data_IF_404581876576
#
_entry.id   IF_404581876576
#
_cell.length_a   1.000
_cell.length_b   1.000
_cell.length_c   1.000
_cell.angle_alpha   90.00
_cell.angle_beta   90.00
_cell.angle_gamma   90.00
#
_symmetry.space_group_name_H-M   'P 1'
#
loop_
_entity.id
_entity.type
_entity.pdbx_description
1 polymer ?
#
# COMPACT_ATOMS: atom_id res chain seq x y z
N UNK A 1 -11.93 3.89 11.87
CA UNK A 1 -12.95 3.12 11.71
C UNK A 1 -14.75 3.58 11.24
N UNK A 2 -14.93 4.69 12.15
CA UNK A 2 -16.26 4.95 12.46
C UNK A 2 -16.43 6.32 11.24
N UNK A 3 -15.27 7.14 11.23
CA UNK A 3 -15.70 7.81 10.01
C UNK A 3 -15.91 6.97 8.51
N UNK A 4 -14.76 5.79 7.97
CA UNK A 4 -15.18 5.24 7.13
C UNK A 4 -16.68 4.29 7.22
N UNK A 5 -17.18 4.20 7.92
CA UNK A 5 -18.57 3.60 8.36
C UNK A 5 -19.54 4.66 8.10
N UNK A 6 -19.31 5.86 8.16
CA UNK A 6 -20.46 6.73 7.63
C UNK A 6 -20.10 7.44 6.11
N UNK A 7 -18.96 7.86 5.81
CA UNK A 7 -18.39 7.92 4.60
C UNK A 7 -18.91 7.14 3.54
N UNK A 8 -18.73 5.24 4.14
CA UNK A 8 -18.55 4.31 2.98
C UNK A 8 -20.29 4.23 2.86
N UNK A 9 -21.11 4.78 3.98
CA UNK A 9 -22.97 4.27 4.13
C UNK A 9 -23.64 4.74 2.68
N UNK A 10 -24.26 4.05 1.78
CA UNK A 10 -24.87 4.48 0.80
C UNK A 10 -25.93 5.55 0.72
N UNK A 11 -26.63 5.53 2.01
CA UNK A 11 -27.55 6.72 1.89
C UNK A 11 -27.20 7.93 2.40
N UNK A 12 -25.74 8.03 2.84
CA UNK A 12 -25.24 9.05 3.28
C UNK A 12 -24.90 9.71 2.05
N UNK A 13 -24.03 8.83 1.10
CA UNK A 13 -23.27 9.24 0.03
C UNK A 13 -24.36 9.71 -1.14
N UNK A 14 -25.59 9.34 -0.75
CA UNK A 14 -26.90 9.68 -1.66
C UNK A 14 -27.16 11.12 -1.57
N UNK A 15 -27.20 11.74 0.11
CA UNK A 15 -27.17 12.97 0.27
C UNK A 15 -26.49 13.83 -0.21
N UNK A 16 -25.28 13.47 -0.74
CA UNK A 16 -23.96 14.93 -0.86
C UNK A 16 -23.09 14.26 -2.30
N UNK A 17 -24.72 13.29 -3.35
CA UNK A 17 -24.11 13.34 -4.60
C UNK A 17 -23.16 13.93 -5.61
N UNK A 18 -22.68 15.24 -5.08
CA UNK A 18 -22.24 15.94 -6.09
C UNK A 18 -20.74 16.09 -5.38
N UNK A 19 -20.68 16.06 -4.51
CA UNK A 19 -19.48 16.14 -4.08
C UNK A 19 -19.03 15.71 -2.80
N UNK A 20 -18.38 14.49 -2.60
CA UNK A 20 -17.81 13.67 -1.97
C UNK A 20 -16.38 13.51 -1.77
N UNK A 21 -15.57 13.68 -0.74
CA UNK A 21 -14.29 13.43 -0.99
C UNK A 21 -13.33 13.26 0.74
N UNK A 22 -12.27 12.50 0.68
CA UNK A 22 -11.58 11.48 1.79
C UNK A 22 -10.31 11.60 1.31
N UNK A 23 -9.68 12.74 2.22
CA UNK A 23 -7.98 12.46 2.12
C UNK A 23 -7.21 12.19 4.01
N UNK A 24 -6.50 11.36 3.79
CA UNK A 24 -5.72 11.02 4.73
C UNK A 24 -4.29 12.01 4.91
N UNK A 25 -4.65 13.02 6.15
CA UNK A 25 -3.44 13.59 6.51
C UNK A 25 -2.24 12.96 7.26
N UNK A 26 -1.13 13.34 6.57
CA UNK A 26 0.18 12.71 7.21
C UNK A 26 1.38 14.15 7.52
N UNK A 27 2.23 13.78 8.53
CA UNK A 27 2.71 14.64 9.06
C UNK A 27 3.65 15.47 8.72
N UNK A 28 4.54 14.84 6.87
CA UNK A 28 5.09 15.50 5.99
C UNK A 28 3.83 15.75 5.06
N UNK A 29 2.55 15.97 5.13
CA UNK A 29 1.63 16.22 3.99
C UNK A 29 1.99 18.51 3.88
N UNK A 30 2.30 18.48 2.51
CA UNK A 30 1.74 19.99 2.29
C UNK A 30 0.57 20.06 2.24
N UNK A 31 -0.14 21.63 1.93
CA UNK A 31 -1.00 22.00 1.61
C UNK A 31 -1.74 21.96 0.70
N UNK A 32 -1.01 22.18 -0.47
CA UNK A 32 -0.62 22.18 -1.37
C UNK A 32 -1.53 20.47 -2.28
N UNK A 33 -0.41 19.81 -1.39
CA UNK A 33 -0.77 17.94 -1.83
C UNK A 33 -2.10 17.82 -1.17
N UNK A 34 -2.58 18.18 0.00
CA UNK A 34 -4.24 17.91 0.43
C UNK A 34 -4.89 18.36 -0.61
N UNK A 35 -4.80 19.66 -0.95
CA UNK A 35 -5.97 20.63 -1.78
C UNK A 35 -5.50 20.00 -3.30
N UNK A 36 -4.80 19.43 -3.78
CA UNK A 36 -4.85 18.84 -5.07
C UNK A 36 -5.39 17.25 -4.98
N UNK A 37 -5.31 16.66 -3.99
CA UNK A 37 -6.04 15.69 -3.25
C UNK A 37 -7.86 15.52 -3.80
N UNK A 38 -7.97 16.61 -2.96
CA UNK A 38 -9.72 16.99 -2.80
C UNK A 38 -10.05 17.44 -4.28
N UNK A 39 -9.60 18.65 -4.63
CA UNK A 39 -9.47 18.63 -5.86
C UNK A 39 -9.81 17.53 -7.21
N UNK A 40 -8.84 16.28 -6.94
CA UNK A 40 -8.97 15.32 -7.89
C UNK A 40 -10.10 13.87 -7.89
N UNK A 41 -10.80 14.34 -6.39
CA UNK A 41 -12.33 13.83 -6.44
C UNK A 41 -13.02 14.44 -6.41
N UNK A 42 -13.40 15.71 -6.34
CA UNK A 42 -14.36 16.67 -6.32
C UNK A 42 -14.51 17.15 -8.07
N UNK A 43 -13.44 17.71 -8.79
CA UNK A 43 -13.81 17.94 -10.22
C UNK A 43 -14.23 16.92 -10.79
N UNK A 44 -14.89 17.68 -11.70
CA UNK A 44 -15.72 16.67 -12.83
C UNK A 44 -14.53 16.96 -14.34
N UNK A 45 -14.06 17.61 -14.09
CA UNK A 45 -13.26 18.23 -15.66
C UNK A 45 -11.79 18.32 -15.40
N UNK A 46 -10.94 17.54 -15.89
CA UNK A 46 -9.62 17.04 -16.45
C UNK A 46 -8.90 18.27 -16.53
N UNK A 47 -9.25 19.90 -16.22
CA UNK A 47 -8.21 20.40 -17.07
C UNK A 47 -7.29 20.80 -15.43
N UNK A 48 -6.00 20.54 -15.91
CA UNK A 48 -4.97 20.80 -14.98
C UNK A 48 -4.13 21.79 -15.94
N UNK A 49 -4.63 22.86 -14.81
CA UNK A 49 -4.04 24.09 -15.49
C UNK A 49 -2.59 24.20 -14.50
N UNK A 50 -1.87 24.89 -15.38
CA UNK A 50 -0.37 24.76 -14.49
C UNK A 50 0.24 25.00 -13.52
N UNK A 51 -0.69 26.27 -12.98
CA UNK A 51 -0.25 27.22 -11.47
C UNK A 51 -0.70 26.07 -10.28
N UNK A 52 0.15 25.63 -9.53
CA UNK A 52 0.42 25.39 -8.52
C UNK A 52 0.50 26.33 -6.85
N UNK A 53 -0.09 27.40 -7.40
CA UNK A 53 0.03 28.47 -5.86
C UNK A 53 -1.12 27.96 -4.70
N UNK A 54 -0.84 27.53 -3.43
CA UNK A 54 -1.87 27.48 -2.59
C UNK A 54 -3.23 27.90 -2.54
N UNK A 55 -3.14 29.43 -2.74
CA UNK A 55 -4.04 30.23 -3.18
C UNK A 55 -5.00 29.87 -4.43
N UNK A 56 -4.35 29.51 -4.97
CA UNK A 56 -5.35 29.31 -6.69
C UNK A 56 -6.04 27.75 -6.21
N UNK A 57 -5.43 26.85 -5.75
CA UNK A 57 -5.96 25.51 -5.33
C UNK A 57 -7.10 25.77 -4.44
N UNK A 58 -7.15 27.03 -3.43
CA UNK A 58 -7.73 27.06 -2.55
C UNK A 58 -9.42 27.67 -3.53
N UNK A 59 -9.06 28.33 -3.66
CA UNK A 59 -10.27 29.12 -4.58
C UNK A 59 -10.84 28.12 -5.54
N UNK A 60 -10.22 27.51 -6.60
CA UNK A 60 -10.49 26.31 -7.22
C UNK A 60 -11.70 25.18 -6.61
N UNK A 61 -11.04 24.90 -5.40
CA UNK A 61 -11.42 24.60 -4.61
C UNK A 61 -12.95 24.99 -4.12
N UNK A 62 -12.59 25.97 -3.72
CA UNK A 62 -14.02 26.60 -3.18
C UNK A 62 -15.05 26.73 -4.56
N UNK A 63 -14.61 27.12 -5.69
CA UNK A 63 -15.34 27.27 -6.80
C UNK A 63 -16.40 25.90 -6.89
N UNK A 64 -15.50 24.71 -6.87
CA UNK A 64 -16.08 23.48 -7.28
C UNK A 64 -17.63 23.33 -6.09
N UNK A 65 -16.83 23.65 -4.90
CA UNK A 65 -17.72 23.34 -3.69
C UNK A 65 -19.49 24.41 -3.59
N UNK A 66 -18.77 25.42 -4.22
CA UNK A 66 -19.81 26.83 -4.08
C UNK A 66 -21.07 26.00 -5.18
N UNK A 67 -22.27 25.98 -4.14
CA UNK A 67 -23.79 25.93 -4.51
C UNK A 67 -23.91 24.60 -4.77
N UNK A 68 -22.98 23.86 -4.11
CA UNK A 68 -22.92 22.10 -4.00
C UNK A 68 -23.43 21.66 -2.57
N UNK A 69 -24.06 21.06 -2.06
CA UNK A 69 -24.02 20.36 -0.85
C UNK A 69 -22.93 18.85 -0.51
N UNK A 70 -21.83 19.37 0.02
CA UNK A 70 -20.81 18.46 0.17
C UNK A 70 -20.44 17.24 1.27
N UNK A 71 -19.82 16.39 1.30
CA UNK A 71 -18.95 15.98 2.41
C UNK A 71 -17.62 15.71 2.40
N UNK A 72 -16.96 15.76 3.07
CA UNK A 72 -15.41 15.81 3.11
C UNK A 72 -15.02 15.25 4.21
N UNK A 73 -14.07 14.09 3.99
CA UNK A 73 -13.22 14.06 5.18
C UNK A 73 -11.65 14.18 5.28
N UNK A 74 -11.45 14.91 6.44
CA UNK A 74 -10.44 15.27 6.52
C UNK A 74 -9.64 13.81 8.09
N UNK A 75 -8.73 12.94 7.21
CA UNK A 75 -8.50 12.11 8.12
C UNK A 75 -7.29 11.98 8.73
N UNK A 76 -7.25 12.07 10.29
CA UNK A 76 -5.82 12.67 11.04
C UNK A 76 -4.78 14.15 11.11
N UNK A 77 -5.98 15.22 11.34
CA UNK A 77 -5.51 16.56 10.96
C UNK A 77 -4.80 16.42 12.84
N UNK A 78 -3.54 17.50 12.88
CA UNK A 78 -2.58 16.95 13.84
C UNK A 78 -2.52 18.14 14.46
N UNK A 79 -2.64 19.31 14.14
CA UNK A 79 -2.59 20.30 14.74
C UNK A 79 -4.05 21.75 14.48
N UNK A 80 -4.20 22.37 14.98
CA UNK A 80 -5.07 24.00 14.74
C UNK A 80 -4.51 24.47 13.37
N UNK A 81 -3.17 24.66 13.39
CA UNK A 81 -2.74 25.16 12.03
C UNK A 81 -2.29 24.81 10.80
N UNK A 82 -2.99 23.46 11.02
CA UNK A 82 -2.74 22.22 9.98
C UNK A 82 -4.68 22.87 9.08
N UNK A 83 -5.41 22.57 9.94
CA UNK A 83 -6.80 22.99 9.98
C UNK A 83 -6.86 24.41 9.48
N UNK A 84 -6.60 25.83 10.01
CA UNK A 84 -6.57 26.93 9.71
C UNK A 84 -5.90 27.18 8.71
N UNK A 85 -4.76 26.37 7.67
CA UNK A 85 -4.07 26.32 6.53
C UNK A 85 -5.19 25.84 5.62
N UNK A 86 -6.03 25.12 6.19
CA UNK A 86 -7.56 24.46 4.67
C UNK A 86 -8.88 25.16 5.02
N UNK A 87 -9.20 25.57 6.22
CA UNK A 87 -10.47 26.12 6.25
C UNK A 87 -11.35 27.05 5.05
N UNK A 88 -9.84 28.01 4.93
CA UNK A 88 -10.20 28.68 4.03
C UNK A 88 -10.79 28.30 2.81
N UNK A 89 -10.47 27.18 1.95
CA UNK A 89 -10.74 26.53 0.76
C UNK A 89 -12.26 25.66 0.78
N UNK A 90 -12.84 25.79 1.70
CA UNK A 90 -14.55 25.60 2.13
C UNK A 90 -15.36 26.53 1.85
N UNK A 91 -16.97 26.77 1.28
CA UNK A 91 -17.38 27.73 1.64
C UNK A 91 -18.86 27.57 2.14
N UNK A 92 -18.53 28.38 3.65
CA UNK A 92 -19.78 28.42 4.61
C UNK A 92 -21.10 28.50 3.72
N UNK A 93 -21.72 27.68 3.17
CA UNK A 93 -23.39 27.97 2.83
C UNK A 93 -23.79 27.15 3.25
N UNK A 94 -25.46 27.81 3.87
CA UNK A 94 -26.38 27.48 4.57
C UNK A 94 -27.03 25.82 4.03
N UNK A 95 -26.23 25.22 3.38
CA UNK A 95 -26.83 23.99 2.40
C UNK A 95 -26.73 22.87 2.81
N UNK A 96 -26.31 22.77 4.08
CA UNK A 96 -26.19 21.62 5.17
C UNK A 96 -24.68 20.66 4.80
N UNK A 97 -24.20 21.34 3.98
CA UNK A 97 -22.39 20.53 3.68
C UNK A 97 -22.29 20.33 4.96
N UNK A 98 -21.01 19.15 5.06
CA UNK A 98 -20.51 18.45 6.28
C UNK A 98 -18.95 18.40 6.14
N UNK A 99 -18.14 18.75 7.15
CA UNK A 99 -16.29 18.02 7.31
C UNK A 99 -16.50 17.62 8.40
N UNK A 100 -16.01 16.09 8.36
CA UNK A 100 -15.50 15.31 9.11
C UNK A 100 -14.31 15.48 9.38
N UNK A 101 -13.73 15.58 10.63
CA UNK A 101 -12.01 15.78 11.08
C UNK A 101 -12.18 14.50 12.26
N UNK A 102 -10.80 13.59 11.48
CA UNK A 102 -10.78 12.81 12.75
C UNK A 102 -9.15 13.52 13.17
N UNK A 103 -8.95 13.12 14.48
CA UNK A 103 -7.59 14.14 15.13
C UNK A 103 -7.56 13.57 16.63
N UNK A 104 -6.46 13.15 16.79
CA UNK A 104 -5.82 12.80 18.48
C UNK A 104 -5.65 14.35 19.46
N UNK A 105 -5.62 15.76 18.47
CA UNK A 105 -5.59 17.00 19.12
C UNK A 105 -6.57 16.87 19.57
N UNK A 106 -6.98 16.81 20.96
CA UNK A 106 -8.41 17.21 21.75
C UNK A 106 -8.66 18.90 21.73
N UNK A 107 -7.77 19.42 21.45
CA UNK A 107 -7.94 21.05 21.61
C UNK A 107 -9.06 21.78 20.13
N UNK A 108 -8.38 20.58 18.89
CA UNK A 108 -8.79 21.30 17.97
C UNK A 108 -10.07 20.26 17.68
N UNK A 109 -10.67 19.31 18.39
CA UNK A 109 -11.81 18.43 19.31
C UNK A 109 -12.88 19.33 19.56
N UNK A 110 -12.13 19.68 20.37
CA UNK A 110 -13.45 20.90 21.27
C UNK A 110 -13.58 21.98 20.53
N UNK A 111 -12.96 22.62 19.43
CA UNK A 111 -13.35 23.93 18.29
C UNK A 111 -14.86 23.33 17.41
N UNK A 112 -14.86 21.51 17.44
CA UNK A 112 -15.98 21.58 16.37
C UNK A 112 -17.47 21.79 16.83
N UNK A 113 -17.97 22.10 15.92
CA UNK A 113 -19.52 22.22 16.26
C UNK A 113 -20.34 21.07 16.52
N UNK A 114 -19.51 19.70 16.82
CA UNK A 114 -20.19 18.41 17.06
C UNK A 114 -19.35 17.82 17.33
N UNK A 115 -17.98 17.80 18.66
CA UNK A 115 -17.47 16.68 19.22
C UNK A 115 -17.92 15.46 19.08
N UNK A 116 -17.23 14.68 18.96
CA UNK A 116 -17.52 13.36 19.09
C UNK A 116 -16.16 12.48 19.55
N UNK A 117 -16.55 12.86 20.89
CA UNK A 117 -15.34 11.54 21.80
C UNK A 117 -15.42 10.18 21.54
N UNK A 118 -13.74 9.36 21.02
CA UNK A 118 -14.43 7.59 20.52
C UNK A 118 -13.90 7.74 22.41
N UNK A 119 -14.81 6.52 22.73
CA UNK A 119 -14.74 5.85 23.71
C UNK A 119 -14.15 4.25 23.58
N UNK A 120 -13.68 3.89 24.74
CA UNK A 120 -12.98 2.38 24.61
C UNK A 120 -14.43 1.43 24.61
N UNK A 121 -14.43 0.27 24.33
CA UNK A 121 -15.39 -0.26 24.37
C UNK A 121 -15.82 -1.26 25.63
N UNK A 122 -16.88 -1.62 26.19
CA UNK A 122 -17.43 -1.52 27.47
C UNK A 122 -16.77 -3.07 27.03
N UNK A 123 -16.92 -3.76 28.72
CA UNK A 123 -16.01 -5.20 29.35
C UNK A 123 -17.06 -6.04 28.27
N UNK A 124 -18.15 -6.24 28.58
CA UNK A 124 -19.40 -7.35 27.32
C UNK A 124 -18.86 -6.82 25.35
N UNK A 125 -19.30 -5.34 25.02
CA UNK A 125 -18.53 -5.22 23.68
C UNK A 125 -17.46 -5.68 23.39
N UNK A 126 -16.56 -5.71 24.21
CA UNK A 126 -14.99 -6.12 23.76
C UNK A 126 -14.77 -7.73 23.99
N UNK A 127 -15.61 -8.42 24.83
CA UNK A 127 -15.47 -9.67 25.23
C UNK A 127 -16.73 -10.35 23.41
N UNK A 128 -17.47 -9.78 22.91
CA UNK A 128 -17.79 -10.01 21.73
C UNK A 128 -17.38 -10.12 20.98
N UNK A 129 -16.59 -8.61 20.97
CA UNK A 129 -15.20 -8.67 19.05
C UNK A 129 -14.61 -9.40 19.75
N UNK A 130 -13.75 -9.70 20.33
CA UNK A 130 -12.77 -11.19 20.67
C UNK A 130 -13.24 -11.98 20.35
N UNK A 131 -14.31 -13.09 20.55
CA UNK A 131 -14.92 -14.01 20.52
C UNK A 131 -15.52 -14.33 19.17
N UNK A 132 -16.02 -13.16 18.76
CA UNK A 132 -15.97 -12.68 16.48
C UNK A 132 -14.80 -13.46 15.91
N UNK A 133 -13.68 -12.30 16.70
CA UNK A 133 -12.70 -12.16 15.87
C UNK A 133 -11.97 -13.47 16.23
N UNK A 134 -12.15 -14.20 17.32
CA UNK A 134 -11.28 -16.10 17.12
C UNK A 134 -12.05 -16.71 16.41
N UNK A 135 -13.69 -16.42 16.33
CA UNK A 135 -14.80 -17.50 15.61
C UNK A 135 -14.91 -18.59 16.87
N UNK A 136 -15.05 -18.13 18.03
CA UNK A 136 -15.91 -18.66 18.72
C UNK A 136 -17.75 -18.24 19.15
N UNK A 137 -18.02 -19.21 19.28
CA UNK A 137 -19.84 -18.93 19.67
C UNK A 137 -20.07 -18.73 21.35
N UNK A 138 -19.64 -19.36 21.60
CA UNK A 138 -20.01 -19.73 23.14
C UNK A 138 -18.59 -18.97 24.16
N UNK A 139 -18.86 -18.98 25.56
CA UNK A 139 -18.27 -18.27 26.38
C UNK A 139 -17.39 -19.54 26.71
N UNK A 140 -16.25 -19.62 26.03
CA UNK A 140 -15.52 -21.12 27.41
C UNK A 140 -15.48 -20.95 28.41
N UNK A 141 -15.78 -21.73 29.08
CA UNK A 141 -15.72 -21.69 30.87
C UNK A 141 -14.85 -21.34 31.15
N UNK A 142 -14.09 -19.85 31.38
CA UNK A 142 -12.99 -19.61 31.42
C UNK A 142 -12.34 -17.91 31.57
N UNK A 143 -13.61 -17.60 32.97
CA UNK A 143 -13.82 -16.35 33.67
C UNK A 143 -12.26 -15.78 33.45
N UNK A 144 -11.16 -16.37 33.74
CA UNK A 144 -9.34 -15.74 33.42
C UNK A 144 -9.09 -15.38 32.12
N UNK A 145 -9.55 -16.23 31.03
CA UNK A 145 -9.10 -15.89 29.87
C UNK A 145 -9.55 -14.62 29.59
N UNK A 146 -11.30 -14.18 30.05
CA UNK A 146 -12.19 -13.07 29.53
C UNK A 146 -10.91 -11.74 30.90
N UNK A 147 -10.71 -11.91 31.26
CA UNK A 147 -10.63 -11.01 32.44
C UNK A 147 -9.14 -10.47 31.89
N UNK A 148 -8.07 -11.49 31.76
CA UNK A 148 -6.95 -11.31 31.21
C UNK A 148 -6.92 -10.72 29.37
N UNK A 149 -7.84 -10.94 28.67
CA UNK A 149 -7.94 -10.13 27.63
C UNK A 149 -8.50 -8.44 27.33
N UNK A 150 -9.74 -8.65 28.97
CA UNK A 150 -9.76 -7.45 28.82
C UNK A 150 -9.05 -6.85 29.55
N UNK A 151 -8.28 -7.22 30.28
CA UNK A 151 -7.23 -6.07 30.86
C UNK A 151 -5.73 -6.10 30.40
N UNK A 152 -5.65 -6.47 28.94
CA UNK A 152 -4.84 -6.61 28.12
C UNK A 152 -5.03 -5.71 27.16
N UNK A 153 -6.38 -5.94 26.53
CA UNK A 153 -6.47 -4.79 25.76
C UNK A 153 -6.94 -3.72 25.77
N UNK A 154 -7.71 -3.33 27.12
CA UNK A 154 -7.87 -2.19 27.86
C UNK A 154 -9.29 -1.27 27.17
N UNK A 155 -9.92 -2.38 26.43
CA UNK A 155 -11.53 -2.04 25.77
C UNK A 155 -10.95 -1.33 24.50
N UNK A 156 -9.93 -1.39 23.76
CA UNK A 156 -9.50 -0.51 22.26
C UNK A 156 -9.61 -1.90 21.64
N UNK A 157 -10.52 -1.41 20.36
CA UNK A 157 -10.64 -2.12 19.17
C UNK A 157 -9.79 -2.84 18.84
N UNK A 158 -8.72 -2.18 18.66
CA UNK A 158 -7.06 -2.42 17.36
C UNK A 158 -6.64 -3.66 18.66
N UNK A 159 -6.66 -3.47 19.43
CA UNK A 159 -6.12 -4.59 20.68
C UNK A 159 -6.64 -5.81 20.62
N UNK A 160 -7.99 -5.58 21.15
CA UNK A 160 -8.88 -6.53 21.10
C UNK A 160 -8.77 -7.54 19.60
N UNK A 161 -9.10 -6.38 18.38
CA UNK A 161 -9.05 -7.39 17.00
C UNK A 161 -7.49 -8.06 16.54
N UNK A 162 -6.17 -7.43 16.96
CA UNK A 162 -4.87 -8.45 16.34
C UNK A 162 -4.97 -8.93 17.72
N UNK A 163 -5.26 -8.88 18.87
CA UNK A 163 -4.97 -10.34 19.88
C UNK A 163 -5.78 -11.30 19.65
N UNK A 164 -7.52 -11.30 19.18
CA UNK A 164 -7.55 -12.29 18.55
C UNK A 164 -7.49 -12.46 17.43
N UNK A 165 -6.79 -12.29 16.25
CA UNK A 165 -6.58 -12.61 15.31
C UNK A 165 -5.25 -13.54 15.65
N UNK A 166 -4.63 -13.03 16.54
CA UNK A 166 -3.62 -14.17 16.66
C UNK A 166 -3.60 -15.45 17.38
N UNK A 167 -4.92 -15.32 18.21
CA UNK A 167 -4.64 -16.70 19.07
C UNK A 167 -5.97 -17.24 18.05
N UNK A 168 -6.43 -16.74 17.00
CA UNK A 168 -7.26 -17.82 15.88
C UNK A 168 -6.30 -18.60 15.04
N UNK A 169 -5.09 -18.17 15.31
CA UNK A 169 -4.07 -18.92 14.58
C UNK A 169 -3.45 -20.17 14.94
N UNK A 170 -3.58 -19.93 16.87
CA UNK A 170 -2.99 -21.14 17.74
C UNK A 170 -4.13 -22.18 18.46
N UNK A 171 -5.40 -21.94 17.69
CA UNK A 171 -6.45 -22.93 18.26
C UNK A 171 -5.77 -24.31 18.05
N UNK A 172 -5.43 -25.11 17.20
CA UNK A 172 -4.98 -25.74 17.22
C UNK A 172 -4.03 -26.61 18.85
N UNK A 173 -3.69 -25.22 19.50
CA UNK A 173 -2.54 -25.78 20.83
C UNK A 173 -3.56 -26.08 22.12
N UNK A 174 -4.61 -25.65 21.54
CA UNK A 174 -5.78 -25.39 22.64
C UNK A 174 -5.72 -23.97 23.51
N UNK A 175 -7.16 -24.03 23.30
CA UNK A 175 -7.81 -22.41 24.48
C UNK A 175 -7.46 -22.61 25.91
N UNK A 176 -7.07 -23.55 26.39
CA UNK A 176 -6.46 -23.36 27.87
C UNK A 176 -5.25 -23.02 27.89
N UNK A 177 -4.12 -23.06 26.94
CA UNK A 177 -2.64 -22.63 26.95
C UNK A 177 -2.91 -20.77 26.74
N UNK A 178 -3.97 -20.65 25.94
CA UNK A 178 -4.35 -19.01 26.09
C UNK A 178 -3.41 -17.67 27.32
N UNK A 179 -4.00 -18.05 28.10
CA UNK A 179 -3.56 -17.51 29.29
C UNK A 179 -2.17 -17.13 29.57
N UNK A 180 -1.58 -18.60 29.41
CA UNK A 180 -0.41 -18.30 30.28
C UNK A 180 0.47 -17.69 28.38
N UNK A 181 0.13 -17.82 27.67
CA UNK A 181 0.58 -17.00 26.26
C UNK A 181 0.20 -15.66 26.86
N UNK A 182 -0.21 -15.24 27.31
CA UNK A 182 -0.98 -13.78 27.67
C UNK A 182 -0.32 -13.39 28.77
N UNK A 183 0.64 -14.13 29.86
CA UNK A 183 1.13 -13.76 31.01
C UNK A 183 2.44 -12.99 30.80
N UNK A 184 2.79 -12.97 29.48
CA UNK A 184 4.57 -12.41 29.66
C UNK A 184 3.60 -10.74 28.63
N UNK A 185 2.37 -10.22 28.53
CA UNK A 185 2.12 -8.94 28.37
C UNK A 185 1.74 -8.42 29.53
N UNK A 186 2.84 -7.88 29.70
CA UNK A 186 2.92 -6.92 31.20
C UNK A 186 1.87 -5.46 31.19
N UNK A 187 2.12 -5.16 30.59
CA UNK A 187 1.86 -3.33 29.90
C UNK A 187 0.58 -3.33 29.17
N UNK A 188 -0.52 -3.92 28.68
CA UNK A 188 -1.16 -4.14 27.92
C UNK A 188 -1.35 -3.05 26.52
N UNK A 189 -0.22 -2.41 26.46
CA UNK A 189 0.07 -1.44 25.58
C UNK A 189 -0.39 -1.74 24.33
N UNK A 190 -0.68 -0.75 23.49
CA UNK A 190 -1.19 -1.43 22.07
C UNK A 190 0.76 -1.97 21.26
N UNK A 191 1.60 -1.26 21.38
CA UNK A 191 2.91 -1.71 21.08
C UNK A 191 3.16 -2.86 21.45
N UNK A 192 2.97 -3.38 22.58
CA UNK A 192 3.27 -4.68 23.16
C UNK A 192 2.60 -5.57 22.76
N UNK A 193 1.07 -5.63 21.99
CA UNK A 193 0.01 -6.31 21.51
C UNK A 193 0.90 -6.11 19.62
N UNK A 194 1.36 -5.27 19.76
CA UNK A 194 1.89 -5.40 18.44
C UNK A 194 3.33 -5.99 17.50
N UNK A 195 4.08 -5.99 18.50
CA UNK A 195 5.37 -6.57 19.10
C UNK A 195 4.76 -7.83 19.22
N UNK A 196 4.02 -8.91 20.11
CA UNK A 196 3.58 -9.95 20.17
C UNK A 196 3.27 -10.56 19.06
N UNK A 197 2.50 -9.66 18.13
CA UNK A 197 2.33 -10.33 16.86
C UNK A 197 3.15 -10.27 15.65
N UNK A 198 3.41 -9.47 15.82
CA UNK A 198 5.03 -9.50 14.62
C UNK A 198 5.93 -10.33 15.53
N UNK A 199 6.72 -10.67 16.43
CA UNK A 199 7.23 -11.83 16.96
C UNK A 199 6.89 -12.97 16.76
N UNK A 200 5.76 -13.62 16.54
CA UNK A 200 5.16 -14.90 15.99
C UNK A 200 5.47 -15.35 15.38
N UNK A 201 5.36 -14.47 13.83
CA UNK A 201 5.22 -14.46 12.41
C UNK A 201 6.83 -15.33 12.36
N UNK A 202 7.13 -16.12 11.46
CA UNK A 202 7.79 -16.79 10.54
C UNK A 202 8.48 -15.40 10.19
N UNK A 203 10.34 -16.25 9.55
CA UNK A 203 10.94 -15.17 9.04
C UNK A 203 10.58 -14.76 7.97
N UNK A 204 10.02 -15.52 6.62
CA UNK A 204 9.68 -15.15 5.58
C UNK A 204 7.99 -14.26 5.38
N UNK A 205 7.15 -14.55 6.40
CA UNK A 205 5.85 -13.82 6.59
C UNK A 205 6.43 -12.12 7.07
N UNK A 206 7.16 -11.87 7.90
CA UNK A 206 8.32 -10.92 8.41
C UNK A 206 8.71 -10.30 7.65
N UNK A 207 9.43 -10.98 6.67
CA UNK A 207 9.95 -9.85 5.08
C UNK A 207 8.58 -9.48 4.04
N UNK A 208 7.82 -10.72 3.72
CA UNK A 208 6.70 -10.26 3.62
C UNK A 208 5.89 -8.69 3.90
N UNK A 209 5.51 -8.90 5.59
CA UNK A 209 4.76 -7.63 6.10
C UNK A 209 5.77 -6.47 5.91
N UNK A 210 7.41 -6.75 6.10
CA UNK A 210 8.22 -5.48 6.10
C UNK A 210 7.99 -5.23 4.50
N UNK A 211 7.93 -5.78 3.85
CA UNK A 211 7.96 -4.96 2.19
C UNK A 211 6.88 -4.26 1.76
N UNK A 212 5.73 -4.40 2.50
CA UNK A 212 4.45 -3.20 2.59
C UNK A 212 5.12 -1.58 2.95
N UNK A 213 5.71 -1.94 3.98
CA UNK A 213 6.62 -0.42 4.08
C UNK A 213 7.30 0.57 2.66
N UNK A 214 7.33 -0.39 2.09
CA UNK A 214 7.65 0.77 0.76
C UNK A 214 6.59 1.24 -0.14
N UNK A 215 5.92 1.07 0.08
CA UNK A 215 4.71 1.57 -0.25
C UNK A 215 3.87 2.58 0.17
N UNK A 216 3.56 3.76 -0.26
CA UNK A 216 3.24 5.28 0.76
C UNK A 216 1.70 4.67 1.80
N UNK A 217 1.75 5.27 2.83
CA UNK A 217 1.32 4.63 4.14
C UNK A 217 -0.42 5.15 3.38
N UNK A 218 -1.39 4.15 3.91
CA UNK A 218 -3.05 3.98 3.31
C UNK A 218 -2.87 3.52 1.92
N UNK A 219 -1.71 3.30 1.31
CA UNK A 219 -2.15 2.91 0.05
C UNK A 219 -2.39 1.74 -0.64
N UNK A 220 -3.91 1.52 -1.23
CA UNK A 220 -4.87 0.57 -1.54
C UNK A 220 -3.26 -0.40 -2.72
N UNK A 221 -3.16 -1.78 -2.69
CA UNK A 221 -1.97 -2.14 -3.44
C UNK A 221 -2.87 -3.45 -4.01
N UNK A 222 -2.90 -3.32 -5.24
CA UNK A 222 -3.31 -4.74 -5.76
C UNK A 222 -2.65 -5.90 -5.64
N UNK A 223 -3.60 -6.88 -4.69
CA UNK A 223 -2.78 -8.07 -4.39
C UNK A 223 -1.99 -8.88 -5.13
N UNK A 224 -2.56 -9.11 -6.77
CA UNK A 224 -1.29 -9.38 -7.33
C UNK A 224 -0.18 -9.28 -7.29
N UNK A 225 -0.56 -7.39 -7.52
CA UNK A 225 0.82 -6.67 -7.54
C UNK A 225 1.89 -6.97 -6.29
N UNK A 226 1.54 -7.59 -5.83
CA UNK A 226 1.92 -7.35 -3.34
C UNK A 226 2.95 -8.68 -4.18
N UNK A 227 2.06 -9.39 -4.40
CA UNK A 227 2.50 -11.53 -4.28
C UNK A 227 3.86 -11.58 -5.19
N UNK A 228 3.42 -11.05 -6.89
CA UNK A 228 4.67 -11.14 -7.29
C UNK A 228 5.72 -10.48 -7.20
N UNK A 229 5.87 -9.36 -6.42
CA UNK A 229 6.96 -8.55 -5.59
C UNK A 229 7.39 -9.27 -4.89
N UNK A 230 6.29 -9.87 -3.58
CA UNK A 230 7.33 -10.91 -3.13
C UNK A 230 8.02 -12.31 -3.22
N UNK A 231 7.19 -12.86 -4.34
CA UNK A 231 7.75 -13.73 -5.30
C UNK A 231 9.57 -13.17 -5.91
N UNK A 232 9.33 -11.98 -6.75
CA UNK A 232 10.74 -11.52 -7.33
C UNK A 232 11.40 -11.42 -5.90
N UNK A 233 11.12 -10.93 -4.94
CA UNK A 233 12.30 -10.83 -4.33
C UNK A 233 12.78 -11.94 -3.66
N UNK A 234 11.95 -13.26 -3.73
CA UNK A 234 12.67 -14.76 -3.16
C UNK A 234 12.26 -14.42 -1.95
N UNK A 235 11.40 -13.60 -0.97
CA UNK A 235 10.77 -13.88 0.26
C UNK A 235 9.54 -15.12 0.85
N UNK A 236 9.17 -16.02 -0.28
CA UNK A 236 8.40 -17.17 -0.35
C UNK A 236 9.32 -18.12 -0.46
N UNK A 237 9.13 -19.14 0.33
CA UNK A 237 9.89 -20.03 0.53
C UNK A 237 9.41 -21.16 -1.14
N UNK A 238 10.48 -21.63 -1.58
CA UNK A 238 10.50 -22.63 -2.27
C UNK A 238 9.92 -24.06 -1.97
N UNK A 239 8.66 -24.50 -2.56
CA UNK A 239 7.73 -25.78 -1.98
C UNK A 239 9.50 -26.83 -2.52
N UNK A 240 9.19 -27.72 -1.56
CA UNK A 240 9.70 -28.89 -1.90
C UNK A 240 8.90 -30.23 -2.36
N UNK A 241 7.51 -29.93 -2.49
CA UNK A 241 6.87 -30.92 -3.46
C UNK A 241 6.67 -30.12 -4.74
N UNK A 242 7.00 -30.76 -5.79
CA UNK A 242 6.98 -29.85 -6.92
C UNK A 242 5.49 -29.50 -7.83
N UNK A 243 4.38 -30.81 -6.96
CA UNK A 243 2.81 -30.31 -7.31
C UNK A 243 2.31 -28.94 -6.90
N UNK A 244 2.98 -28.16 -5.53
CA UNK A 244 2.52 -26.88 -5.03
C UNK A 244 2.74 -25.90 -6.07
N UNK A 245 2.54 -24.80 -6.69
CA UNK A 245 2.99 -24.16 -7.00
C UNK A 245 3.55 -22.63 -6.01
N UNK A 246 4.57 -21.79 -6.74
CA UNK A 246 5.02 -20.74 -5.87
C UNK A 246 3.83 -20.04 -5.13
N UNK A 247 3.22 -19.54 -6.20
CA UNK A 247 2.16 -18.97 -6.19
C UNK A 247 0.50 -19.00 -5.13
N UNK A 248 0.30 -20.62 -5.19
CA UNK A 248 -0.31 -20.96 -3.89
C UNK A 248 0.47 -21.03 -2.22
N UNK A 249 1.88 -21.16 -2.57
CA UNK A 249 2.37 -20.83 -0.88
C UNK A 249 2.25 -19.31 -0.53
N UNK A 250 2.52 -17.67 -1.81
CA UNK A 250 2.73 -16.67 -1.38
C UNK A 250 0.91 -16.45 -1.52
N UNK A 251 0.20 -17.39 -1.52
CA UNK A 251 -1.31 -16.90 -1.46
C UNK A 251 -1.57 -17.20 -0.10
N UNK A 252 -1.41 -18.29 0.75
CA UNK A 252 -1.19 -18.75 2.07
C UNK A 252 0.04 -18.00 2.78
N UNK A 253 0.77 -16.78 2.23
CA UNK A 253 1.47 -15.89 2.97
C UNK A 253 0.27 -14.96 3.38
N UNK A 254 -0.28 -14.57 2.20
CA UNK A 254 -1.14 -13.80 1.89
C UNK A 254 -2.14 -13.41 2.82
N UNK A 255 -2.78 -14.82 3.02
CA UNK A 255 -4.03 -15.35 4.04
C UNK A 255 -3.99 -14.93 5.09
N UNK A 256 -2.78 -15.50 5.43
CA UNK A 256 -1.92 -15.83 6.96
C UNK A 256 -1.87 -14.23 7.47
N UNK A 257 -1.47 -13.04 6.75
CA UNK A 257 -1.30 -11.71 7.13
C UNK A 257 -2.30 -11.14 7.55
N UNK A 258 -3.85 -11.21 6.39
CA UNK A 258 -5.27 -11.05 6.81
C UNK A 258 -5.74 -11.67 7.84
N UNK A 259 -5.62 -12.78 7.87
CA UNK A 259 -6.14 -13.53 9.57
C UNK A 259 -6.03 -13.12 10.43
N UNK A 260 -4.23 -12.47 10.74
CA UNK A 260 -4.07 -11.88 11.55
C UNK A 260 -4.00 -10.30 11.42
N UNK A 261 -5.03 -10.17 10.78
CA UNK A 261 -5.22 -8.36 10.35
C UNK A 261 -4.34 -7.63 10.49
N UNK A 262 -2.90 -8.42 10.21
CA UNK A 262 -2.28 -7.56 10.23
C UNK A 262 -1.94 -6.31 8.48
N UNK A 263 -3.04 -7.12 7.51
CA UNK A 263 -3.64 -6.56 6.14
C UNK A 263 -4.78 -6.56 6.13
N UNK A 264 -5.19 -5.63 5.41
CA UNK A 264 -6.64 -5.55 5.41
C UNK A 264 -7.06 -5.34 4.20
N UNK A 265 -8.26 -5.66 3.78
CA UNK A 265 -8.55 -6.45 2.60
C UNK A 265 -9.47 -4.90 2.20
N UNK A 266 -9.12 -4.27 1.55
CA UNK A 266 -9.65 -2.60 0.75
C UNK A 266 -11.05 -3.13 -0.10
N UNK A 267 -10.75 -3.88 -1.45
CA UNK A 267 -11.50 -4.08 -1.83
C UNK A 267 -11.81 -5.45 -2.42
N UNK A 268 -12.97 -6.24 -3.07
CA UNK A 268 -13.17 -7.65 -3.50
C UNK A 268 -13.54 -7.55 -5.02
N UNK A 269 -12.94 -8.40 -6.07
CA UNK A 269 -13.79 -8.76 -6.94
C UNK A 269 -14.93 -9.40 -6.61
N UNK A 270 -15.44 -9.64 -8.14
CA UNK A 270 -16.73 -10.16 -8.58
C UNK A 270 -16.75 -11.51 -7.70
N UNK A 271 -15.97 -12.19 -8.14
CA UNK A 271 -15.65 -13.67 -7.43
C UNK A 271 -15.45 -13.95 -5.75
N UNK A 272 -15.85 -12.32 -5.30
CA UNK A 272 -15.49 -12.77 -3.97
C UNK A 272 -13.76 -12.26 -4.01
N UNK A 273 -12.85 -12.21 -4.59
CA UNK A 273 -11.81 -12.91 -4.19
C UNK A 273 -10.97 -11.19 -4.21
N UNK A 274 -9.93 -11.19 -2.85
CA UNK A 274 -9.15 -9.90 -2.74
C UNK A 274 -8.79 -9.30 -3.67
N UNK A 275 -9.22 -7.99 -3.95
CA UNK A 275 -8.47 -7.50 -5.30
C UNK A 275 -7.45 -6.41 -4.99
N UNK A 276 -7.65 -5.48 -3.64
CA UNK A 276 -6.63 -4.55 -3.35
C UNK A 276 -6.96 -5.11 -1.80
N UNK A 277 -5.22 -4.32 -1.09
CA UNK A 277 -4.92 -4.45 0.37
C UNK A 277 -4.49 -3.54 0.78
N UNK A 278 -4.40 -3.34 2.28
CA UNK A 278 -3.46 -2.57 2.36
C UNK A 278 -3.19 -2.27 4.26
N UNK A 279 -1.78 -1.69 4.57
CA UNK A 279 -1.20 -2.17 5.46
C UNK A 279 -1.67 -0.87 6.44
N UNK A 280 -2.47 -1.50 7.89
CA UNK A 280 -2.99 -0.77 9.08
C UNK A 280 -1.83 0.91 9.11
N UNK A 281 -2.71 2.06 9.26
CA UNK A 281 -1.12 2.82 9.47
C UNK A 281 -0.75 2.75 10.61
N UNK A 282 -1.19 2.19 11.85
CA UNK A 282 -0.95 1.50 12.94
C UNK A 282 0.61 0.81 13.03
N UNK A 283 0.32 0.03 11.79
CA UNK A 283 1.14 -1.19 11.78
C UNK A 283 2.68 -0.44 11.31
N UNK A 284 1.97 0.48 10.10
CA UNK A 284 3.43 1.16 9.55
C UNK A 284 4.03 2.05 10.76
N UNK A 285 4.09 2.55 11.63
CA UNK A 285 4.38 3.05 12.11
C UNK A 285 5.73 2.32 13.34
N UNK A 286 4.71 1.67 13.32
CA UNK A 286 5.27 0.45 14.46
C UNK A 286 6.59 -0.30 13.18
N UNK A 287 6.06 -0.66 12.29
CA UNK A 287 7.14 -1.45 11.59
C UNK A 287 8.00 -0.58 10.62
N UNK A 288 7.89 0.97 10.93
CA UNK A 288 9.04 1.24 10.05
C UNK A 288 10.22 1.35 10.85
N UNK A 289 9.75 1.40 12.37
CA UNK A 289 10.89 1.20 13.72
C UNK A 289 11.86 0.45 13.22
N UNK A 290 11.15 -0.83 13.30
CA UNK A 290 11.70 -2.39 13.20
C UNK A 290 12.67 -2.22 11.49
N UNK A 291 11.89 -2.18 10.62
CA UNK A 291 12.55 -1.96 9.60
C UNK A 291 14.15 -1.49 9.28
N UNK A 292 14.03 -0.23 9.91
CA UNK A 292 15.48 1.06 10.08
C UNK A 292 16.25 -0.71 10.97
N UNK A 293 15.92 -0.62 12.20
CA UNK A 293 16.80 -1.55 12.61
C UNK A 293 17.47 -2.81 12.03
N UNK A 294 16.60 -3.47 10.97
CA UNK A 294 17.52 -4.43 9.87
C UNK A 294 17.74 -4.03 8.63
N UNK A 295 17.81 -2.72 8.75
CA UNK A 295 18.53 -2.45 7.13
C UNK A 295 17.70 -2.92 6.07
N UNK A 296 16.85 -3.00 6.14
CA UNK A 296 15.65 -3.79 5.06
C UNK A 296 15.74 -3.00 3.62
N UNK A 297 15.47 -1.59 3.88
CA UNK A 297 14.71 -0.74 3.07
C UNK A 297 15.48 0.66 3.03
N UNK A 298 15.88 1.59 2.68
CA UNK A 298 15.92 3.37 2.20
C UNK A 298 15.08 3.71 1.60
N UNK A 299 14.20 4.60 2.64
CA UNK A 299 12.97 5.30 1.99
C UNK A 299 13.48 6.97 1.86
N UNK A 300 13.22 7.00 0.30
CA UNK A 300 13.91 8.62 -0.19
C UNK A 300 12.22 9.26 -0.34
N UNK A 301 12.64 9.94 1.30
CA UNK A 301 10.84 10.93 0.93
C UNK A 301 12.04 12.24 1.33
N UNK A 302 11.74 13.40 1.04
CA UNK A 302 12.55 14.97 0.65
C UNK A 302 13.44 14.98 1.53
N UNK A 303 14.58 15.60 1.22
CA UNK A 303 15.35 15.65 1.95
C UNK A 303 16.11 15.28 3.66
N UNK A 304 15.64 14.28 4.06
CA UNK A 304 16.16 12.96 4.99
C UNK A 304 17.35 11.92 4.57
N UNK A 305 17.99 12.12 4.49
CA UNK A 305 19.39 11.05 3.63
C UNK A 305 19.78 10.85 5.10
N UNK A 306 19.29 9.62 5.74
CA UNK A 306 20.28 9.17 7.53
C UNK A 306 21.43 8.58 6.80
N UNK A 307 22.60 9.10 7.38
CA UNK A 307 23.65 8.34 7.01
C UNK A 307 23.76 6.74 7.51
N UNK A 308 24.73 6.13 6.33
CA UNK A 308 24.41 4.93 6.22
C UNK A 308 24.78 3.58 8.05
N UNK A 309 23.86 2.54 7.68
CA UNK A 309 24.43 1.76 7.80
C UNK A 309 25.57 0.72 7.32
N UNK A 310 25.87 -0.15 7.86
CA UNK A 310 27.53 -1.31 7.19
C UNK A 310 27.00 -1.77 5.68
N UNK A 311 25.55 -2.29 5.61
CA UNK A 311 25.36 -3.13 4.39
C UNK A 311 24.75 -2.60 3.21
N UNK A 312 24.85 -0.86 2.57
CA UNK A 312 24.72 -0.45 1.82
C UNK A 312 23.12 -0.26 1.32
N UNK A 313 22.62 0.50 0.36
CA UNK A 313 20.98 0.67 -0.06
C UNK A 313 20.68 -0.52 -0.89
N UNK A 314 19.88 -1.23 0.01
CA UNK A 314 19.36 -2.81 -0.67
C UNK A 314 18.10 -2.59 -2.03
N UNK A 315 17.37 -1.63 -1.22
CA UNK A 315 16.10 -1.21 -2.30
C UNK A 315 15.66 0.24 -2.24
N UNK A 316 15.27 0.60 -3.12
CA UNK A 316 15.05 2.12 -3.44
C UNK A 316 13.85 2.29 -3.68
N UNK A 317 13.35 3.37 -3.29
CA UNK A 317 11.98 4.07 -3.53
C UNK A 317 12.00 5.99 -3.84
N UNK A 318 11.01 6.11 -5.17
CA UNK A 318 11.36 7.49 -5.50
C UNK A 318 9.48 8.04 -5.58
N UNK A 319 10.15 9.18 -5.02
CA UNK A 319 8.23 9.95 -4.49
C UNK A 319 8.52 11.39 -5.53
N UNK A 320 7.27 11.27 -5.85
CA UNK A 320 7.24 12.72 -7.04
C UNK A 320 7.95 14.06 -6.45
N UNK A 321 8.17 14.24 -5.13
CA UNK A 321 8.81 15.46 -4.94
C UNK A 321 10.27 15.21 -4.16
N UNK A 322 11.09 14.36 -4.51
CA UNK A 322 12.52 14.30 -4.52
C UNK A 322 12.99 15.08 -5.31
N UNK A 323 13.73 15.38 -5.33
CA UNK A 323 15.29 16.30 -6.06
C UNK A 323 15.96 14.75 -6.20
N UNK A 324 16.18 15.32 -7.11
CA UNK A 324 17.25 13.86 -8.08
C UNK A 324 17.83 13.28 -7.16
N UNK A 325 17.36 12.03 -6.77
CA UNK A 325 18.62 11.50 -5.55
C UNK A 325 19.41 10.79 -6.39
N UNK A 326 20.67 11.73 -6.01
CA UNK A 326 22.15 11.10 -6.74
C UNK A 326 22.56 10.14 -6.08
N UNK A 327 22.49 8.89 -6.15
CA UNK A 327 22.72 7.44 -5.85
C UNK A 327 24.49 7.77 -6.16
N UNK A 328 25.26 7.70 -4.91
CA UNK A 328 26.69 7.25 -4.90
C UNK A 328 27.17 5.51 -6.46
N UNK A 329 28.18 5.51 -7.07
CA UNK A 329 28.41 4.46 -7.99
C UNK A 329 28.32 3.16 -7.03
N UNK A 330 28.59 3.13 -5.56
CA UNK A 330 28.49 1.85 -4.62
C UNK A 330 27.36 1.50 -4.15
N UNK A 331 26.07 2.47 -4.32
CA UNK A 331 25.20 2.42 -4.02
C UNK A 331 24.20 1.73 -4.60
N UNK A 332 24.64 1.76 -6.03
CA UNK A 332 24.16 1.30 -7.32
C UNK A 332 24.32 -0.22 -6.78
N UNK A 333 25.39 -0.97 -6.02
CA UNK A 333 26.05 -2.19 -6.41
C UNK A 333 25.28 -2.84 -5.53
N UNK A 334 24.84 -2.66 -4.30
CA UNK A 334 23.87 -3.72 -3.78
C UNK A 334 21.93 -3.17 -4.14
N UNK A 335 21.84 -2.50 -4.81
CA UNK A 335 20.69 -2.33 -5.59
C UNK A 335 19.98 -3.53 -5.67
N UNK A 336 18.66 -4.11 -5.00
CA UNK A 336 18.20 -4.92 -5.87
C UNK A 336 16.40 -5.00 -6.40
N UNK A 337 15.82 -3.93 -5.58
CA UNK A 337 14.76 -3.57 -6.23
C UNK A 337 14.69 -1.41 -6.06
N UNK A 338 13.97 -1.34 -6.98
CA UNK A 338 14.16 -0.19 -7.46
C UNK A 338 12.14 -0.09 -7.51
N UNK A 339 11.12 0.76 -6.84
CA UNK A 339 9.77 1.49 -7.11
C UNK A 339 9.83 2.47 -7.15
N UNK A 340 8.87 3.18 -8.27
CA UNK A 340 8.44 4.40 -8.43
C UNK A 340 7.07 4.69 -8.03
N UNK A 341 7.28 5.69 -7.52
CA UNK A 341 5.71 6.08 -6.90
C UNK A 341 5.60 7.48 -7.54
N UNK A 342 6.40 7.77 -8.65
CA UNK A 342 6.36 9.12 -9.48
C UNK A 342 5.57 9.51 -10.60
N UNK A 343 4.22 9.70 -9.73
CA UNK A 343 2.85 10.25 -10.59
C UNK A 343 3.17 11.69 -11.74
N UNK A 344 4.18 11.65 -11.96
CA UNK A 344 4.53 13.07 -12.88
C UNK A 344 3.28 13.36 -13.57
N UNK A 345 2.95 14.91 -13.58
CA UNK A 345 1.87 15.18 -14.35
C UNK A 345 2.25 15.07 -16.06
N UNK A 346 0.98 14.19 -16.60
CA UNK A 346 1.01 13.26 -17.69
C UNK A 346 1.88 13.97 -18.75
N UNK A 347 2.86 15.40 -18.98
CA UNK A 347 3.03 16.09 -19.95
C UNK A 347 4.53 15.99 -20.09
N UNK A 348 4.70 15.19 -18.54
CA UNK A 348 6.73 15.08 -18.53
C UNK A 348 7.37 13.94 -18.28
N UNK A 349 7.87 13.34 -19.50
CA UNK A 349 8.02 12.13 -19.69
C UNK A 349 9.21 11.68 -18.81
N UNK A 350 9.11 10.69 -17.90
CA UNK A 350 9.92 10.53 -16.91
C UNK A 350 11.60 10.35 -16.91
N UNK A 351 12.32 11.40 -17.30
CA UNK A 351 13.80 11.25 -18.07
C UNK A 351 15.19 10.50 -17.21
N UNK A 352 14.84 11.37 -15.84
CA UNK A 352 15.53 11.22 -14.62
C UNK A 352 15.59 9.10 -14.59
N UNK A 353 14.42 8.53 -14.56
CA UNK A 353 14.49 7.29 -14.49
C UNK A 353 15.49 6.35 -15.60
N UNK A 354 15.34 7.27 -16.57
CA UNK A 354 16.50 6.27 -17.87
C UNK A 354 17.98 6.51 -17.69
N UNK A 355 18.38 7.87 -16.71
CA UNK A 355 19.72 8.33 -16.68
C UNK A 355 19.79 7.30 -15.47
N UNK A 356 18.92 6.87 -14.37
CA UNK A 356 19.39 6.21 -13.41
C UNK A 356 19.30 4.80 -13.46
N UNK A 357 18.68 4.35 -14.61
CA UNK A 357 18.44 2.81 -15.35
C UNK A 357 19.77 2.54 -16.13
N UNK A 358 20.26 3.76 -16.98
CA UNK A 358 21.33 3.75 -17.81
C UNK A 358 22.37 3.93 -17.01
N UNK A 359 22.78 4.47 -16.19
CA UNK A 359 23.72 4.14 -15.05
C UNK A 359 24.06 2.93 -14.08
N UNK A 360 23.24 2.40 -13.58
CA UNK A 360 22.62 0.66 -13.00
C UNK A 360 23.84 -0.37 -14.15
N UNK A 361 22.77 0.16 -15.45
CA UNK A 361 23.56 -1.07 -16.28
C UNK A 361 24.95 -0.83 -16.75
N UNK A 362 25.57 0.09 -16.84
CA UNK A 362 26.45 0.64 -17.98
C UNK A 362 28.02 0.26 -16.74
N UNK A 363 27.32 0.54 -15.40
CA UNK A 363 28.00 0.12 -14.01
C UNK A 363 28.50 -1.44 -13.71
N UNK A 364 27.74 -2.60 -14.75
CA UNK A 364 27.97 -3.96 -14.01
C UNK A 364 27.46 -4.39 -12.61
N UNK A 365 25.95 -3.81 -12.43
CA UNK A 365 25.90 -4.05 -11.20
C UNK A 365 24.39 -4.07 -11.13
N UNK A 366 24.26 -5.51 -11.76
CA UNK A 366 23.15 -5.85 -12.11
C UNK A 366 22.31 -6.83 -10.78
N UNK A 367 22.00 -6.43 -9.93
CA UNK A 367 21.84 -7.33 -8.87
C UNK A 367 19.91 -7.07 -8.84
N UNK A 368 19.92 -6.57 -9.51
CA UNK A 368 18.35 -5.85 -9.66
C UNK A 368 17.38 -7.08 -9.89
N UNK A 369 17.06 -7.10 -8.90
CA UNK A 369 15.52 -8.04 -9.11
C UNK A 369 14.14 -7.48 -9.24
N UNK A 370 13.82 -6.56 -8.70
CA UNK A 370 12.44 -5.81 -9.31
C UNK A 370 12.60 -4.75 -9.56
N UNK A 371 12.12 -4.12 -11.17
CA UNK A 371 12.01 -2.93 -11.34
C UNK A 371 10.70 -2.67 -11.74
N UNK A 372 10.04 -1.43 -10.67
CA UNK A 372 8.45 -1.47 -10.48
C UNK A 372 7.98 -0.03 -10.72
N UNK A 373 7.81 0.42 -12.37
CA UNK A 373 8.06 1.82 -12.70
C UNK A 373 5.94 1.84 -12.99
N UNK A 374 5.35 1.50 -12.11
CA UNK A 374 3.66 1.53 -12.03
C UNK A 374 3.13 2.61 -12.11
N UNK A 375 2.52 3.50 -12.98
CA UNK A 375 2.23 5.08 -12.97
C UNK A 375 3.08 5.74 -13.47
N UNK A 376 3.93 5.62 -14.11
CA UNK A 376 5.73 6.31 -14.64
C UNK A 376 4.81 6.76 -15.45
N UNK A 377 4.71 8.27 -15.79
CA UNK A 377 4.13 8.85 -16.88
C UNK A 377 5.59 8.44 -18.78
N UNK A 378 5.66 7.68 -19.83
CA UNK A 378 6.36 7.69 -20.28
C UNK A 378 7.87 7.52 -20.53
N UNK A 379 8.30 6.31 -19.44
CA UNK A 379 9.54 6.19 -18.83
C UNK A 379 10.74 5.73 -20.23
N UNK A 380 11.84 6.30 -20.10
CA UNK A 380 12.65 5.79 -21.47
C UNK A 380 13.25 4.76 -20.71
N UNK A 381 13.13 3.70 -21.19
CA UNK A 381 14.13 1.95 -21.44
C UNK A 381 14.98 2.26 -22.17
N UNK A 382 16.67 1.86 -21.47
CA UNK A 382 17.40 1.81 -22.52
C UNK A 382 17.44 0.23 -23.15
N UNK A 383 17.85 0.76 -24.42
CA UNK A 383 18.51 -0.22 -25.59
C UNK A 383 18.93 -1.55 -24.74
N UNK A 384 19.75 -1.62 -24.16
CA UNK A 384 20.63 -2.99 -23.10
C UNK A 384 19.75 -3.01 -21.51
N UNK A 385 18.77 -3.10 -21.93
CA UNK A 385 17.58 -3.64 -20.47
C UNK A 385 17.79 -4.71 -20.48
N UNK A 386 18.35 -5.74 -21.46
CA UNK A 386 18.47 -7.13 -21.15
C UNK A 386 19.67 -7.15 -20.37
N UNK A 387 20.05 -6.66 -20.12
CA UNK A 387 21.93 -6.61 -19.00
C UNK A 387 21.25 -6.61 -17.81
N UNK A 388 20.06 -6.28 -17.41
CA UNK A 388 19.46 -6.47 -15.98
C UNK A 388 19.45 -8.09 -15.83
N UNK A 389 20.34 -9.04 -15.94
CA UNK A 389 20.02 -10.34 -15.66
C UNK A 389 19.36 -10.96 -14.67
N UNK A 390 20.01 -10.52 -13.79
CA UNK A 390 19.10 -10.63 -12.38
C UNK A 390 17.65 -10.46 -12.01
N UNK A 391 16.81 -9.77 -12.95
CA UNK A 391 15.73 -9.42 -13.20
C UNK A 391 14.59 -9.96 -13.40
N UNK A 392 13.58 -10.44 -11.50
CA UNK A 392 12.34 -11.31 -11.96
C UNK A 392 11.28 -10.70 -12.07
N UNK A 393 11.24 -9.31 -11.41
CA UNK A 393 10.16 -8.28 -12.10
C UNK A 393 10.11 -7.15 -13.05
N UNK A 394 9.17 -6.70 -14.42
CA UNK A 394 9.40 -5.73 -14.82
C UNK A 394 7.98 -5.25 -15.02
N UNK A 395 7.79 -4.54 -14.24
CA UNK A 395 6.23 -4.13 -13.63
C UNK A 395 6.33 -2.28 -14.35
N UNK A 396 5.66 -1.82 -15.83
CA UNK A 396 5.19 -1.14 -16.54
C UNK A 396 3.93 -0.86 -17.19
N UNK A 397 2.67 -0.59 -15.52
CA UNK A 397 1.51 -0.58 -15.72
C UNK A 397 1.95 0.65 -15.71
N UNK A 398 0.62 1.19 -16.79
CA UNK A 398 -0.25 2.58 -16.27
C UNK A 398 1.09 3.68 -16.80
N UNK A 399 1.89 2.92 -17.62
CA UNK A 399 3.10 3.64 -18.22
C UNK A 399 2.87 4.73 -19.05
N UNK A 400 2.03 4.24 -19.71
CA UNK A 400 1.46 4.70 -21.63
C UNK A 400 2.32 4.77 -22.17
N UNK A 401 3.75 3.58 -22.03
CA UNK A 401 5.00 3.28 -23.37
C UNK A 401 4.25 2.65 -24.30
N UNK A 402 4.77 3.10 -25.87
CA UNK A 402 4.38 3.08 -26.63
C UNK A 402 5.35 1.55 -27.68
N UNK A 403 6.17 1.72 -27.05
CA UNK A 403 7.59 0.82 -27.33
C UNK A 403 8.21 -0.04 -26.24
N UNK A 404 8.68 -1.43 -26.31
CA UNK A 404 9.38 -2.21 -25.90
C UNK A 404 10.76 -2.34 -26.32
N UNK A 405 12.05 -2.22 -25.62
CA UNK A 405 13.22 -2.45 -25.98
C UNK A 405 13.47 -4.04 -26.73
N UNK A 406 13.68 -4.43 -27.06
CA UNK A 406 14.13 -5.71 -28.35
C UNK A 406 14.93 -6.78 -26.90
N UNK A 407 15.63 -5.82 -26.04
CA UNK A 407 16.60 -6.71 -25.11
C UNK A 407 16.12 -6.89 -23.90
N UNK A 408 14.57 -7.22 -23.60
CA UNK A 408 13.63 -7.63 -23.13
C UNK A 408 13.51 -9.44 -23.10
N UNK A 409 13.89 -9.55 -24.40
CA UNK A 409 13.85 -10.76 -24.43
C UNK A 409 15.00 -11.50 -24.08
N UNK A 410 16.07 -10.99 -23.34
CA UNK A 410 17.53 -10.89 -23.16
C UNK A 410 17.38 -11.29 -21.88
N UNK A 411 16.60 -10.77 -20.87
CA UNK A 411 15.86 -11.25 -19.62
C UNK A 411 15.74 -12.27 -19.04
N UNK A 412 16.80 -13.49 -18.64
CA UNK A 412 16.78 -14.65 -18.74
C UNK A 412 16.23 -15.14 -17.36
N UNK A 413 15.83 -14.51 -16.22
CA UNK A 413 15.06 -14.97 -15.01
C UNK A 413 14.04 -14.04 -14.75
N UNK A 414 13.24 -13.35 -15.56
CA UNK A 414 12.16 -12.59 -16.03
C UNK A 414 11.26 -13.59 -15.25
N UNK A 415 10.73 -13.51 -13.99
CA UNK A 415 9.05 -14.14 -13.83
C UNK A 415 8.16 -13.26 -14.36
N UNK A 416 7.89 -12.08 -14.16
CA UNK A 416 7.08 -11.19 -14.29
C UNK A 416 7.31 -10.06 -15.41
N UNK A 417 5.89 -9.77 -16.98
CA UNK A 417 6.13 -8.90 -16.93
C UNK A 417 4.72 -8.17 -16.87
N UNK A 418 5.00 -7.21 -16.42
CA UNK A 418 2.94 -6.22 -16.54
C UNK A 418 3.05 -5.45 -17.34
N UNK A 419 2.36 -5.07 -18.34
CA UNK A 419 2.30 -4.47 -19.54
C UNK A 419 1.52 -3.61 -19.81
N UNK A 420 0.11 -3.90 -18.79
CA UNK A 420 -1.52 -3.41 -18.71
C UNK A 420 -1.27 -1.76 -18.84
N UNK A 421 -2.33 -1.51 -19.54
CA UNK A 421 -2.52 -0.03 -19.53
C UNK A 421 -1.07 0.79 -20.25
N UNK A 422 -0.34 0.03 -21.04
CA UNK A 422 0.37 0.60 -21.91
C UNK A 422 -0.37 0.82 -23.26
N UNK A 423 0.47 1.66 -24.20
CA UNK A 423 0.09 1.77 -25.46
C UNK A 423 1.53 0.78 -26.48
N UNK A 424 2.03 -0.16 -26.02
CA UNK A 424 2.59 -1.25 -26.56
C UNK A 424 1.87 -2.00 -27.59
N UNK A 425 1.74 -2.05 -28.53
CA UNK A 425 0.90 -2.46 -29.86
C UNK A 425 1.63 -4.26 -30.52
N UNK A 426 3.03 -4.29 -29.68
CA UNK A 426 3.59 -5.36 -29.96
C UNK A 426 4.77 -5.83 -29.15
N UNK A 427 5.12 -7.20 -28.82
CA UNK A 427 5.97 -7.56 -28.03
C UNK A 427 7.21 -8.75 -28.77
N UNK A 428 8.42 -7.95 -28.58
CA UNK A 428 9.64 -8.73 -29.29
C UNK A 428 9.27 -10.10 -29.25
N UNK A 429 9.65 -11.07 -30.10
CA UNK A 429 9.64 -12.03 -30.23
C UNK A 429 10.04 -13.13 -29.36
N UNK A 430 11.30 -12.24 -29.19
CA UNK A 430 12.34 -12.95 -27.98
C UNK A 430 11.89 -13.15 -26.80
N UNK A 431 10.50 -12.78 -26.02
CA UNK A 431 9.81 -12.70 -25.08
C UNK A 431 9.09 -14.11 -25.05
N UNK A 432 9.24 -14.65 -25.96
CA UNK A 432 8.65 -16.38 -26.22
C UNK A 432 9.80 -17.25 -25.64
N UNK A 433 10.98 -16.52 -25.68
CA UNK A 433 12.23 -17.63 -25.14
C UNK A 433 12.28 -17.50 -23.82
N UNK A 434 12.03 -16.41 -23.55
CA UNK A 434 12.38 -16.39 -21.21
C UNK A 434 11.59 -17.73 -20.78
N UNK A 435 12.82 -18.57 -20.88
CA UNK A 435 12.08 -20.02 -20.12
C UNK A 435 11.53 -20.20 -19.07
N UNK A 436 11.77 -18.77 -17.59
CA UNK A 436 11.20 -18.25 -16.31
C UNK A 436 10.11 -17.33 -16.18
N UNK A 437 9.54 -16.93 -17.41
CA UNK A 437 8.39 -16.30 -17.24
C UNK A 437 7.13 -17.13 -17.16
N UNK A 438 6.74 -16.60 -15.83
CA UNK A 438 5.43 -17.38 -15.22
C UNK A 438 3.72 -16.32 -15.27
N UNK A 439 4.12 -14.75 -15.63
CA UNK A 439 3.27 -14.00 -15.64
C UNK A 439 3.07 -12.95 -16.74
N UNK A 440 2.61 -13.07 -17.62
CA UNK A 440 2.69 -12.19 -18.79
C UNK A 440 1.24 -11.29 -18.87
N UNK A 441 1.42 -10.35 -18.07
CA UNK A 441 -0.22 -9.06 -18.41
C UNK A 441 0.07 -7.97 -19.53
N UNK A 442 -0.67 -8.52 -20.32
CA UNK A 442 -0.63 -7.46 -21.64
C UNK A 442 -2.02 -7.05 -21.62
N UNK A 443 -2.44 -5.58 -22.36
CA UNK A 443 -3.45 -5.14 -22.59
C UNK A 443 -4.17 -6.28 -24.24
N UNK A 444 -5.49 -5.59 -24.49
CA UNK A 444 -5.66 -6.12 -25.58
C UNK A 444 -5.03 -5.79 -26.75
N UNK A 445 -4.54 -6.83 -26.93
CA UNK A 445 -3.01 -6.60 -28.26
C UNK A 445 -3.01 -7.26 -28.89
N UNK A 446 -3.19 -6.45 -30.69
CA UNK A 446 -3.46 -7.57 -32.24
C UNK A 446 -2.01 -8.85 -31.82
N UNK A 447 -2.27 -9.84 -30.91
CA UNK A 447 -1.32 -10.86 -31.58
C UNK A 447 -0.86 -11.30 -33.00
N UNK A 448 -0.37 -10.78 -33.67
CA UNK A 448 -0.47 -11.05 -35.47
C UNK A 448 0.51 -12.38 -35.24
N UNK A 449 0.92 -12.91 -34.57
CA UNK A 449 1.67 -14.26 -34.48
C UNK A 449 1.86 -14.88 -33.27
N UNK A 450 0.97 -15.93 -32.88
CA UNK A 450 1.60 -16.69 -31.88
C UNK A 450 1.81 -17.89 -32.05
N UNK A 451 2.81 -18.35 -31.18
CA UNK A 451 3.69 -19.57 -31.48
C UNK A 451 3.54 -20.45 -30.46
N UNK A 452 2.94 -21.98 -31.30
CA UNK A 452 1.93 -22.68 -31.05
C UNK A 452 2.21 -23.00 -29.57
N UNK A 453 3.28 -22.81 -29.10
CA UNK A 453 3.87 -23.84 -27.96
C UNK A 453 3.69 -23.50 -26.55
N UNK A 454 2.82 -22.29 -25.97
CA UNK A 454 2.19 -21.76 -24.59
C UNK A 454 0.69 -21.84 -24.28
N UNK A 455 0.66 -22.40 -23.05
CA UNK A 455 -0.67 -22.04 -22.53
C UNK A 455 -0.49 -20.87 -22.23
N UNK A 456 -1.12 -19.82 -23.32
CA UNK A 456 -1.99 -18.53 -22.90
C UNK A 456 -3.24 -18.86 -21.99
N UNK A 457 -3.29 -18.46 -20.49
CA UNK A 457 -4.31 -18.42 -19.63
C UNK A 457 -5.00 -16.95 -20.45
N UNK A 458 -5.54 -17.15 -21.41
CA UNK A 458 -6.58 -16.52 -21.59
C UNK A 458 -7.79 -16.50 -20.51
N UNK A 459 -7.98 -15.50 -19.25
CA UNK A 459 -9.02 -15.72 -18.86
C UNK A 459 -10.23 -14.91 -19.66
N UNK A 460 -11.14 -15.74 -19.64
CA UNK A 460 -11.68 -16.11 -20.69
C UNK A 460 -13.21 -14.44 -20.46
N UNK A 461 -13.17 -13.37 -21.35
CA UNK A 461 -13.81 -12.31 -21.17
C UNK A 461 -15.16 -13.09 -21.33
N UNK A 462 -15.94 -12.29 -20.38
CA UNK A 462 -17.13 -11.76 -20.32
C UNK A 462 -18.05 -11.10 -19.13
N UNK A 463 -18.35 -9.75 -19.72
CA UNK A 463 -18.94 -9.11 -18.56
C UNK A 463 -18.49 -8.28 -17.30
#
# INVERSE_FOLDING_TARGET
>A
MLARAVYGNRIVKNWFKASCAWVTIFKDSTTNDLLLNLLKQVEKSKEQDGRNGEKFLKERLRKELTGQRYLIVLDGVQSLDQWESLKDAFPEEQNRSKIIITTCDEQLGLLARQPHSLKELEHKESWDLFLRKVGLKEDPDNSTLKDRVLKVCGGLPLNIVLLGSLLSTKKDKGIKEWPSILDNQENGSTSDILMFSYNDLDAHLKLCLLYMMLFPKELDIPVRRLQRLWLAEGFVKRPENNEIFQEDVVQGYFDNLVKRSLISVSKLRSDGSPRKCRLLGVLHDFLLTKARGISLFHIHQGSVCNKDGPFGRRRLIEYADGNNCSLTPSEYQCLRSYISFNFQKKDTPAKDVAKLLSNMIGKGLGLLRVLDLEGVYKPSLPENLGDLFHLRYLGLRWTFLDKLPKSVGELSYLETLDLKHTYINGIPPSIWKLKHLRHLSLNEIILTRICPCIHILVPCLNS
#
